data_IF_152699918289
#
_entry.id   IF_152699918289
#
_cell.length_a   1.000
_cell.length_b   1.000
_cell.length_c   1.000
_cell.angle_alpha   90.00
_cell.angle_beta   90.00
_cell.angle_gamma   90.00
#
_symmetry.space_group_name_H-M   'P 1'
#
loop_
_entity.id
_entity.type
_entity.pdbx_description
1 polymer ?
2 water ?
#
# COMPACT_ATOMS: atom_id res chain seq x y z
N UNK A 31 -13.07 -6.89 28.39
CA UNK A 31 -12.61 -6.50 27.04
C UNK A 31 -11.50 -5.46 27.11
N UNK A 32 -11.39 -4.78 28.24
CA UNK A 32 -10.36 -3.76 28.41
C UNK A 32 -9.29 -4.12 29.44
N UNK A 33 -9.23 -5.39 29.84
CA UNK A 33 -8.25 -5.82 30.82
C UNK A 33 -6.80 -5.66 30.35
N UNK A 34 -6.57 -5.81 29.05
CA UNK A 34 -5.22 -5.71 28.49
C UNK A 34 -4.72 -4.29 28.25
N UNK A 35 -5.45 -3.29 28.75
CA UNK A 35 -5.05 -1.91 28.56
C UNK A 35 -3.60 -1.69 28.96
N UNK A 36 -2.87 -0.97 28.12
CA UNK A 36 -1.47 -0.69 28.39
C UNK A 36 -0.51 -1.82 28.05
N UNK A 37 -1.04 -2.97 27.63
CA UNK A 37 -0.20 -4.12 27.30
C UNK A 37 0.04 -4.34 25.80
N UNK A 38 -0.57 -3.51 24.96
CA UNK A 38 -0.40 -3.63 23.50
C UNK A 38 0.87 -2.91 23.08
N UNK A 39 1.99 -3.48 23.51
CA UNK A 39 3.31 -2.92 23.29
C UNK A 39 4.07 -3.33 22.02
N UNK A 40 3.56 -4.31 21.27
CA UNK A 40 4.25 -4.74 20.06
C UNK A 40 4.22 -3.65 19.00
N UNK A 41 5.29 -3.57 18.21
CA UNK A 41 5.39 -2.55 17.17
C UNK A 41 5.84 -3.11 15.81
N UNK A 42 6.16 -4.39 15.77
CA UNK A 42 6.62 -5.03 14.53
C UNK A 42 5.99 -6.40 14.32
N UNK A 43 5.63 -6.71 13.07
CA UNK A 43 5.03 -8.00 12.78
C UNK A 43 6.01 -9.13 13.09
N UNK A 44 7.29 -8.80 13.17
CA UNK A 44 8.31 -9.80 13.47
C UNK A 44 8.34 -10.15 14.95
N UNK A 45 7.54 -9.43 15.74
CA UNK A 45 7.45 -9.69 17.18
C UNK A 45 6.30 -10.65 17.42
N UNK A 46 5.53 -10.91 16.37
CA UNK A 46 4.41 -11.83 16.44
C UNK A 46 4.93 -13.21 16.06
N UNK A 47 4.18 -14.24 16.43
CA UNK A 47 4.54 -15.61 16.08
C UNK A 47 4.35 -15.70 14.57
N UNK A 48 4.79 -16.80 13.96
CA UNK A 48 4.63 -16.97 12.53
C UNK A 48 3.16 -16.95 12.15
N UNK A 49 2.35 -17.68 12.90
CA UNK A 49 0.91 -17.75 12.66
C UNK A 49 0.20 -16.40 12.74
N UNK A 50 0.52 -15.60 13.75
CA UNK A 50 -0.12 -14.29 13.88
C UNK A 50 0.44 -13.31 12.86
N UNK A 51 1.72 -13.45 12.52
CA UNK A 51 2.33 -12.57 11.52
C UNK A 51 1.59 -12.80 10.20
N UNK A 52 1.35 -14.06 9.87
CA UNK A 52 0.65 -14.39 8.63
C UNK A 52 -0.78 -13.86 8.70
N UNK A 53 -1.39 -13.91 9.89
CA UNK A 53 -2.75 -13.40 10.04
C UNK A 53 -2.76 -11.89 9.78
N UNK A 54 -1.77 -11.19 10.30
CA UNK A 54 -1.70 -9.74 10.13
C UNK A 54 -1.51 -9.39 8.66
N UNK A 55 -0.60 -10.09 7.98
CA UNK A 55 -0.36 -9.82 6.57
C UNK A 55 -1.62 -10.12 5.75
N UNK A 56 -2.32 -11.20 6.11
CA UNK A 56 -3.56 -11.57 5.41
C UNK A 56 -4.61 -10.47 5.52
N UNK A 57 -4.58 -9.74 6.63
CA UNK A 57 -5.55 -8.68 6.84
C UNK A 57 -5.12 -7.30 6.39
N UNK A 58 -3.81 -7.06 6.30
CA UNK A 58 -3.36 -5.72 5.96
C UNK A 58 -2.42 -5.52 4.77
N UNK A 59 -1.75 -6.58 4.33
CA UNK A 59 -0.85 -6.43 3.18
C UNK A 59 -1.72 -6.28 1.93
N UNK A 60 -1.61 -5.13 1.24
CA UNK A 60 -2.39 -4.87 0.02
C UNK A 60 -2.34 -6.04 -0.96
N UNK A 61 -1.15 -6.59 -1.16
CA UNK A 61 -0.94 -7.71 -2.08
C UNK A 61 -1.87 -8.88 -1.75
N UNK A 62 -2.01 -9.18 -0.47
CA UNK A 62 -2.87 -10.28 -0.03
C UNK A 62 -4.33 -9.85 0.04
N UNK A 63 -4.59 -8.76 0.75
CA UNK A 63 -5.94 -8.24 0.91
C UNK A 63 -6.69 -8.04 -0.40
N UNK A 64 -6.04 -7.39 -1.36
CA UNK A 64 -6.69 -7.11 -2.64
C UNK A 64 -6.34 -8.13 -3.71
N UNK A 65 -5.71 -9.22 -3.29
CA UNK A 65 -5.33 -10.29 -4.20
C UNK A 65 -4.67 -9.71 -5.45
N UNK A 66 -3.54 -9.05 -5.25
CA UNK A 66 -2.79 -8.46 -6.36
C UNK A 66 -1.66 -9.40 -6.77
N UNK A 67 -1.16 -9.22 -7.98
CA UNK A 67 -0.06 -10.03 -8.50
C UNK A 67 0.69 -9.24 -9.56
N UNK A 68 1.72 -9.86 -10.14
CA UNK A 68 2.54 -9.18 -11.14
C UNK A 68 1.79 -8.74 -12.40
N UNK A 69 0.65 -9.36 -12.69
CA UNK A 69 -0.12 -9.00 -13.88
C UNK A 69 -1.26 -8.02 -13.57
N UNK A 70 -1.40 -7.64 -12.31
CA UNK A 70 -2.45 -6.70 -11.92
C UNK A 70 -2.16 -5.36 -12.58
N UNK A 71 -3.17 -4.76 -13.19
CA UNK A 71 -2.95 -3.46 -13.81
C UNK A 71 -3.33 -2.37 -12.80
N UNK A 72 -2.52 -1.31 -12.76
CA UNK A 72 -2.77 -0.20 -11.86
C UNK A 72 -2.86 1.07 -12.70
N UNK A 73 -3.65 2.03 -12.23
CA UNK A 73 -3.85 3.25 -12.98
C UNK A 73 -3.66 4.55 -12.20
N UNK A 74 -3.35 5.62 -12.93
CA UNK A 74 -3.20 6.93 -12.33
C UNK A 74 -3.29 7.99 -13.42
N UNK A 75 -3.66 9.20 -13.03
CA UNK A 75 -3.76 10.30 -13.96
C UNK A 75 -2.47 11.10 -13.87
N UNK A 76 -2.04 11.66 -14.99
CA UNK A 76 -0.83 12.46 -15.01
C UNK A 76 -0.86 13.35 -16.25
N UNK A 77 0.28 13.93 -16.60
CA UNK A 77 0.34 14.80 -17.77
C UNK A 77 1.16 14.14 -18.87
N UNK A 78 0.71 14.30 -20.11
CA UNK A 78 1.39 13.71 -21.25
C UNK A 78 2.90 13.84 -21.24
N UNK A 79 3.38 15.06 -21.03
CA UNK A 79 4.81 15.34 -21.02
C UNK A 79 5.59 14.34 -20.20
N UNK A 80 5.08 14.03 -19.02
CA UNK A 80 5.73 13.10 -18.09
C UNK A 80 5.83 11.66 -18.58
N UNK A 81 5.02 11.29 -19.57
CA UNK A 81 5.05 9.93 -20.09
C UNK A 81 5.08 9.90 -21.62
N UNK A 82 5.51 11.00 -22.23
CA UNK A 82 5.55 11.10 -23.68
C UNK A 82 6.38 10.05 -24.41
N UNK A 83 7.40 9.51 -23.75
CA UNK A 83 8.22 8.48 -24.38
C UNK A 83 7.75 7.08 -24.00
N UNK A 84 6.55 6.99 -23.44
CA UNK A 84 6.00 5.70 -23.07
C UNK A 84 6.38 5.14 -21.71
N UNK A 85 7.11 5.93 -20.91
CA UNK A 85 7.54 5.48 -19.59
C UNK A 85 7.23 6.50 -18.50
N UNK A 86 7.07 6.01 -17.27
CA UNK A 86 6.79 6.86 -16.12
C UNK A 86 7.84 6.61 -15.05
N UNK A 87 8.26 7.68 -14.38
CA UNK A 87 9.25 7.59 -13.31
C UNK A 87 8.57 7.98 -12.00
N UNK A 88 9.11 7.51 -10.88
CA UNK A 88 8.53 7.83 -9.59
C UNK A 88 8.66 9.29 -9.20
N UNK A 89 7.72 9.77 -8.38
CA UNK A 89 7.75 11.14 -7.90
C UNK A 89 8.54 11.21 -6.61
N UNK A 90 9.56 12.09 -6.57
CA UNK A 90 10.41 12.26 -5.39
C UNK A 90 9.76 13.01 -4.23
N UNK A 91 8.73 13.80 -4.52
CA UNK A 91 8.10 14.59 -3.47
C UNK A 91 6.60 14.43 -3.26
N UNK A 92 6.18 13.24 -2.86
CA UNK A 92 4.77 12.98 -2.61
C UNK A 92 4.44 13.35 -1.16
N UNK A 93 3.19 13.72 -0.92
CA UNK A 93 2.77 14.06 0.43
C UNK A 93 1.83 13.00 0.97
N UNK A 94 1.86 11.83 0.34
CA UNK A 94 1.00 10.73 0.74
C UNK A 94 1.33 10.14 2.10
N UNK A 95 0.30 9.63 2.76
CA UNK A 95 0.44 8.98 4.05
C UNK A 95 0.15 7.51 3.74
N UNK A 96 1.11 6.64 4.06
CA UNK A 96 0.97 5.22 3.79
C UNK A 96 0.82 4.38 5.04
N UNK A 97 0.25 3.19 4.86
CA UNK A 97 0.10 2.24 5.95
C UNK A 97 1.30 1.31 5.84
N UNK A 98 1.92 1.02 6.98
CA UNK A 98 3.07 0.13 7.02
C UNK A 98 2.54 -1.19 7.60
N UNK A 99 2.20 -2.12 6.71
CA UNK A 99 1.65 -3.41 7.12
C UNK A 99 2.64 -4.31 7.85
N UNK A 100 3.89 -3.88 7.97
CA UNK A 100 4.88 -4.68 8.70
C UNK A 100 5.12 -4.08 10.09
N UNK A 101 4.42 -2.99 10.40
CA UNK A 101 4.57 -2.34 11.71
C UNK A 101 3.23 -2.28 12.43
N UNK A 102 3.27 -2.35 13.76
CA UNK A 102 2.04 -2.38 14.54
C UNK A 102 1.74 -1.19 15.43
N UNK A 103 0.45 -1.04 15.71
CA UNK A 103 -0.10 0.01 16.54
C UNK A 103 -1.38 -0.58 17.12
N UNK A 104 -1.66 -0.30 18.39
CA UNK A 104 -2.86 -0.84 19.02
C UNK A 104 -4.09 -0.50 18.18
N UNK A 105 -4.95 -1.50 17.98
CA UNK A 105 -6.17 -1.29 17.23
C UNK A 105 -7.11 -0.47 18.09
N UNK A 106 -7.89 0.43 17.48
CA UNK A 106 -8.81 1.23 18.30
C UNK A 106 -9.91 0.36 18.90
N UNK A 107 -9.96 -0.90 18.49
CA UNK A 107 -10.98 -1.81 18.98
C UNK A 107 -10.46 -2.90 19.90
N UNK A 108 -9.14 -2.95 20.08
CA UNK A 108 -8.53 -3.96 20.93
C UNK A 108 -9.21 -4.01 22.30
N UNK A 109 -9.42 -2.84 22.89
CA UNK A 109 -10.05 -2.75 24.20
C UNK A 109 -11.56 -3.00 24.17
N UNK A 110 -12.19 -2.86 23.01
CA UNK A 110 -13.62 -3.10 22.89
C UNK A 110 -13.88 -4.61 22.88
N UNK A 111 -12.96 -5.36 22.27
CA UNK A 111 -13.06 -6.81 22.24
C UNK A 111 -12.02 -7.28 23.25
N UNK A 112 -11.79 -8.58 23.36
CA UNK A 112 -10.80 -9.02 24.33
C UNK A 112 -9.47 -9.38 23.70
N UNK A 113 -9.10 -8.68 22.63
CA UNK A 113 -7.86 -8.95 21.91
C UNK A 113 -6.62 -9.13 22.78
N UNK A 114 -5.98 -10.30 22.65
CA UNK A 114 -4.75 -10.60 23.38
C UNK A 114 -3.65 -9.77 22.74
N UNK A 115 -2.75 -9.20 23.56
CA UNK A 115 -1.64 -8.38 23.04
C UNK A 115 -0.62 -9.10 22.16
N UNK A 116 -0.74 -10.42 22.03
CA UNK A 116 0.19 -11.18 21.20
C UNK A 116 -0.52 -11.67 19.93
N UNK A 117 -1.70 -11.13 19.67
CA UNK A 117 -2.45 -11.55 18.50
C UNK A 117 -2.63 -10.45 17.46
N UNK A 118 -2.67 -10.85 16.20
CA UNK A 118 -2.82 -9.92 15.09
C UNK A 118 -4.04 -9.00 15.21
N UNK A 119 -5.17 -9.55 15.66
CA UNK A 119 -6.39 -8.74 15.76
C UNK A 119 -6.36 -7.63 16.80
N UNK A 120 -5.31 -7.61 17.62
CA UNK A 120 -5.16 -6.58 18.64
C UNK A 120 -4.49 -5.35 18.05
N UNK A 121 -3.93 -5.49 16.85
CA UNK A 121 -3.22 -4.39 16.21
C UNK A 121 -3.72 -4.00 14.83
N UNK A 122 -3.26 -2.83 14.38
CA UNK A 122 -3.57 -2.29 13.06
C UNK A 122 -2.25 -1.75 12.52
N UNK A 123 -2.12 -1.65 11.19
CA UNK A 123 -0.84 -1.12 10.72
C UNK A 123 -0.56 0.31 11.16
N UNK A 124 0.71 0.63 11.33
CA UNK A 124 1.10 1.98 11.70
C UNK A 124 1.04 2.75 10.39
N UNK A 125 0.95 4.08 10.46
CA UNK A 125 0.95 4.87 9.23
C UNK A 125 2.12 5.84 9.33
N UNK A 126 2.58 6.31 8.18
CA UNK A 126 3.71 7.22 8.14
C UNK A 126 3.68 8.04 6.87
N UNK A 127 4.51 9.08 6.83
CA UNK A 127 4.59 9.92 5.64
C UNK A 127 5.42 9.13 4.63
N UNK A 128 5.00 9.14 3.37
CA UNK A 128 5.71 8.39 2.34
C UNK A 128 7.18 8.77 2.21
N UNK A 129 7.53 10.00 2.58
CA UNK A 129 8.92 10.45 2.47
C UNK A 129 9.85 9.61 3.35
N UNK A 130 9.29 8.94 4.35
CA UNK A 130 10.10 8.10 5.23
C UNK A 130 10.75 6.94 4.48
N UNK A 131 10.23 6.61 3.30
CA UNK A 131 10.79 5.50 2.52
C UNK A 131 12.06 5.89 1.74
N UNK A 132 12.31 7.19 1.62
CA UNK A 132 13.48 7.69 0.90
C UNK A 132 13.60 7.01 -0.45
N UNK A 133 12.50 6.97 -1.19
CA UNK A 133 12.45 6.35 -2.51
C UNK A 133 11.29 6.96 -3.29
N UNK A 134 11.51 7.29 -4.57
CA UNK A 134 10.40 7.87 -5.34
C UNK A 134 9.27 6.85 -5.44
N UNK A 135 8.06 7.33 -5.70
CA UNK A 135 6.92 6.43 -5.78
C UNK A 135 5.83 7.03 -6.64
N UNK A 136 4.79 6.24 -6.85
CA UNK A 136 3.65 6.66 -7.65
C UNK A 136 2.36 6.24 -6.96
N UNK A 137 1.38 7.14 -6.94
CA UNK A 137 0.10 6.84 -6.34
C UNK A 137 -0.77 6.29 -7.46
N UNK A 138 -1.27 5.08 -7.26
CA UNK A 138 -2.09 4.42 -8.27
C UNK A 138 -3.37 3.84 -7.68
N UNK A 139 -4.29 3.48 -8.57
CA UNK A 139 -5.56 2.88 -8.19
C UNK A 139 -5.58 1.49 -8.79
N UNK A 140 -6.16 0.54 -8.06
CA UNK A 140 -6.26 -0.83 -8.53
C UNK A 140 -7.66 -1.31 -8.19
N UNK A 141 -8.16 -2.27 -8.98
CA UNK A 141 -9.49 -2.79 -8.75
C UNK A 141 -10.36 -2.62 -9.97
N UNK A 142 -11.47 -3.34 -10.02
CA UNK A 142 -12.37 -3.27 -11.16
C UNK A 142 -12.98 -1.87 -11.32
N UNK A 143 -13.14 -1.16 -10.22
CA UNK A 143 -13.71 0.18 -10.29
C UNK A 143 -12.66 1.27 -10.44
N UNK A 144 -11.40 0.86 -10.61
CA UNK A 144 -10.29 1.80 -10.74
C UNK A 144 -10.42 2.75 -11.93
N UNK A 145 -10.39 2.19 -13.13
CA UNK A 145 -10.48 2.98 -14.35
C UNK A 145 -11.60 4.00 -14.25
N UNK A 146 -12.76 3.54 -13.81
CA UNK A 146 -13.92 4.41 -13.66
C UNK A 146 -13.60 5.54 -12.69
N UNK A 147 -13.32 5.17 -11.44
CA UNK A 147 -12.99 6.13 -10.40
C UNK A 147 -12.16 7.31 -10.90
N UNK A 148 -11.14 7.02 -11.70
CA UNK A 148 -10.28 8.07 -12.24
C UNK A 148 -11.00 8.92 -13.28
N UNK A 156 -4.56 16.52 -19.08
CA UNK A 156 -4.21 15.34 -18.25
C UNK A 156 -4.63 14.04 -18.94
N UNK A 157 -3.88 12.96 -18.70
CA UNK A 157 -4.20 11.67 -19.32
C UNK A 157 -4.26 10.53 -18.30
N UNK A 158 -5.03 9.50 -18.62
CA UNK A 158 -5.16 8.34 -17.75
C UNK A 158 -4.22 7.25 -18.24
N UNK A 159 -3.35 6.78 -17.36
CA UNK A 159 -2.39 5.75 -17.72
C UNK A 159 -2.65 4.41 -17.05
N UNK A 160 -2.17 3.35 -17.69
CA UNK A 160 -2.29 2.00 -17.18
C UNK A 160 -0.87 1.45 -17.07
N UNK A 161 -0.62 0.67 -16.03
CA UNK A 161 0.70 0.09 -15.81
C UNK A 161 0.57 -1.33 -15.28
N UNK A 162 1.63 -2.11 -15.48
CA UNK A 162 1.68 -3.49 -15.01
C UNK A 162 2.35 -3.46 -13.64
N UNK A 163 1.64 -3.89 -12.61
CA UNK A 163 2.19 -3.87 -11.26
C UNK A 163 3.53 -4.60 -11.21
N UNK A 164 3.62 -5.70 -11.95
CA UNK A 164 4.85 -6.48 -12.00
C UNK A 164 6.07 -5.70 -12.46
N UNK A 165 5.86 -4.68 -13.29
CA UNK A 165 6.99 -3.88 -13.76
C UNK A 165 7.61 -3.08 -12.62
N UNK A 166 6.81 -2.77 -11.60
CA UNK A 166 7.33 -2.06 -10.43
C UNK A 166 8.07 -3.09 -9.60
N UNK A 167 7.39 -4.21 -9.35
CA UNK A 167 7.93 -5.29 -8.53
C UNK A 167 9.26 -5.83 -9.06
N UNK A 168 9.34 -6.06 -10.37
CA UNK A 168 10.56 -6.59 -10.98
C UNK A 168 11.76 -5.68 -10.74
N UNK A 169 11.50 -4.42 -10.40
CA UNK A 169 12.58 -3.48 -10.18
C UNK A 169 12.76 -3.06 -8.72
N UNK A 170 12.32 -3.92 -7.81
CA UNK A 170 12.46 -3.64 -6.39
C UNK A 170 11.40 -2.74 -5.79
N UNK A 171 10.30 -2.53 -6.51
CA UNK A 171 9.24 -1.69 -6.00
C UNK A 171 8.42 -2.40 -4.94
N UNK A 172 7.88 -1.64 -3.99
CA UNK A 172 7.07 -2.23 -2.93
C UNK A 172 5.69 -1.56 -2.91
N UNK A 173 4.68 -2.31 -2.46
CA UNK A 173 3.31 -1.82 -2.44
C UNK A 173 2.77 -1.52 -1.04
N UNK A 174 2.19 -0.33 -0.89
CA UNK A 174 1.61 0.11 0.37
C UNK A 174 0.21 0.65 0.11
N UNK A 175 -0.69 0.47 1.08
CA UNK A 175 -2.03 1.02 0.96
C UNK A 175 -1.88 2.52 1.19
N UNK A 176 -2.56 3.31 0.36
CA UNK A 176 -2.53 4.76 0.46
C UNK A 176 -3.68 5.17 1.37
N UNK A 177 -3.36 5.74 2.53
CA UNK A 177 -4.40 6.16 3.47
C UNK A 177 -4.69 7.66 3.42
N UNK A 178 -4.07 8.36 2.47
CA UNK A 178 -4.26 9.80 2.34
C UNK A 178 -5.75 10.15 2.22
N UNK A 183 -11.64 6.17 -3.99
CA UNK A 183 -12.94 5.94 -4.68
C UNK A 183 -13.95 5.18 -3.84
N UNK A 184 -14.99 4.67 -4.49
CA UNK A 184 -16.02 3.92 -3.78
C UNK A 184 -15.65 2.47 -3.53
N UNK A 185 -16.46 1.56 -4.04
CA UNK A 185 -16.20 0.13 -3.86
C UNK A 185 -15.54 -0.46 -5.10
N UNK A 186 -14.82 -1.57 -4.91
CA UNK A 186 -14.12 -2.25 -5.98
C UNK A 186 -12.91 -1.44 -6.46
N UNK A 187 -12.39 -0.59 -5.58
CA UNK A 187 -11.24 0.23 -5.92
C UNK A 187 -10.41 0.57 -4.68
N UNK A 188 -9.10 0.39 -4.78
CA UNK A 188 -8.22 0.70 -3.67
C UNK A 188 -7.07 1.60 -4.10
N UNK A 189 -6.74 2.56 -3.24
CA UNK A 189 -5.66 3.49 -3.50
C UNK A 189 -4.37 2.89 -2.96
N UNK A 190 -3.33 2.88 -3.80
CA UNK A 190 -2.04 2.33 -3.43
C UNK A 190 -0.88 3.26 -3.71
N UNK A 191 0.22 3.02 -3.01
CA UNK A 191 1.46 3.75 -3.22
C UNK A 191 2.43 2.63 -3.59
N UNK A 192 3.10 2.78 -4.73
CA UNK A 192 4.05 1.77 -5.16
C UNK A 192 5.38 2.47 -5.38
N UNK A 193 6.43 1.96 -4.76
CA UNK A 193 7.74 2.58 -4.91
C UNK A 193 8.37 2.17 -6.24
N UNK A 194 9.27 3.01 -6.73
CA UNK A 194 9.99 2.78 -7.98
C UNK A 194 11.35 3.44 -7.79
N UNK A 195 12.36 2.66 -7.37
CA UNK A 195 13.73 3.10 -7.11
C UNK A 195 14.28 4.14 -8.07
N UNK A 196 15.10 5.04 -7.52
CA UNK A 196 15.72 6.11 -8.28
C UNK A 196 16.32 5.60 -9.59
N UNK A 197 16.08 6.34 -10.66
CA UNK A 197 16.61 5.96 -11.96
C UNK A 197 15.81 4.88 -12.66
N UNK A 198 14.74 4.41 -12.04
CA UNK A 198 13.93 3.36 -12.65
C UNK A 198 12.63 3.89 -13.25
N UNK A 199 12.13 3.18 -14.25
CA UNK A 199 10.91 3.58 -14.93
C UNK A 199 10.08 2.36 -15.30
N UNK A 200 8.83 2.59 -15.66
CA UNK A 200 7.92 1.52 -16.05
C UNK A 200 7.13 1.97 -17.28
N UNK A 201 6.85 1.03 -18.20
CA UNK A 201 6.08 1.42 -19.39
C UNK A 201 4.64 1.72 -19.01
N UNK A 202 3.99 2.60 -19.77
CA UNK A 202 2.60 2.95 -19.50
C UNK A 202 1.81 3.02 -20.79
N UNK A 203 0.49 2.87 -20.67
CA UNK A 203 -0.40 2.96 -21.82
C UNK A 203 -1.40 4.08 -21.54
N UNK A 204 -1.48 5.05 -22.45
CA UNK A 204 -2.44 6.13 -22.28
C UNK A 204 -3.77 5.60 -22.78
N UNK A 205 -4.79 5.66 -21.92
CA UNK A 205 -6.10 5.13 -22.27
C UNK A 205 -7.02 6.13 -22.95
N UNK A 206 -6.78 7.41 -22.71
CA UNK A 206 -7.61 8.46 -23.30
C UNK A 206 -6.77 9.46 -24.07
#
# INVERSE_FOLDING_TARGET
>A
GAMGNICNSGGVSRTYSPPTSPVYGSGVSSPSRFVGQYTLTSIHQLSSEERENFLDAHDPMRVYDLNSETSVYRTTQREYVRNGYATGNPNSGAIIALHEELQESPYAQHIGARPDQADAYRPRTAHVSSLNTPSLNVMAGQGALSALRGYAGSDHVTTEMRLGDFLDQGGKVYSDTSAMSAGGDSVEALIVTLPKGRKVPVNILD
#
